data_IF_780389171745
#
_entry.id   IF_780389171745
#
_cell.length_a   1.000
_cell.length_b   1.000
_cell.length_c   1.000
_cell.angle_alpha   90.00
_cell.angle_beta   90.00
_cell.angle_gamma   90.00
#
_symmetry.space_group_name_H-M   'P 1'
#
loop_
_entity.id
_entity.type
_entity.pdbx_description
1 polymer ?
#
# COMPACT_ATOMS: atom_id res chain seq x y z
N UNK A 1 -23.97 -5.96 -3.43
CA UNK A 1 -22.83 -5.24 -2.97
C UNK A 1 -22.61 -5.82 -1.14
N UNK A 2 -23.62 -6.40 -0.80
CA UNK A 2 -23.40 -6.74 1.13
C UNK A 2 -22.95 -7.64 1.02
N UNK A 3 -22.96 -9.02 -0.11
CA UNK A 3 -22.41 -10.21 -0.02
C UNK A 3 -20.92 -10.22 -0.63
N UNK A 4 -20.74 -9.30 -1.64
CA UNK A 4 -19.39 -8.99 -1.96
C UNK A 4 -18.28 -8.38 -0.51
N UNK A 5 -18.84 -7.55 0.04
CA UNK A 5 -17.77 -7.21 1.30
C UNK A 5 -17.85 -8.04 2.39
N UNK A 6 -19.09 -8.76 2.71
CA UNK A 6 -18.89 -9.65 3.90
C UNK A 6 -17.82 -11.07 3.44
N UNK A 7 -17.97 -11.40 1.47
CA UNK A 7 -16.87 -12.68 1.09
C UNK A 7 -15.40 -11.90 1.01
N UNK A 8 -15.33 -10.57 0.70
CA UNK A 8 -13.90 -10.04 0.85
C UNK A 8 -13.68 -9.66 2.06
N UNK A 9 -14.28 -9.57 3.35
CA UNK A 9 -13.90 -9.65 4.75
C UNK A 9 -13.23 -11.25 5.12
N UNK A 10 -14.48 -12.27 4.40
CA UNK A 10 -13.69 -13.64 5.13
C UNK A 10 -12.34 -14.13 4.15
N UNK A 11 -12.60 -13.87 3.22
CA UNK A 11 -11.41 -14.14 2.11
C UNK A 11 -10.03 -13.68 2.16
N UNK A 12 -10.36 -12.45 2.20
CA UNK A 12 -9.17 -11.26 2.72
C UNK A 12 -8.91 -12.19 4.07
N UNK A 13 -9.35 -11.87 5.13
CA UNK A 13 -8.56 -12.20 6.44
C UNK A 13 -8.02 -13.76 6.46
N UNK A 14 -8.39 -14.63 6.07
CA UNK A 14 -8.04 -16.11 5.05
C UNK A 14 -6.75 -15.61 4.66
N UNK A 15 -6.58 -14.79 3.40
CA UNK A 15 -5.34 -14.43 2.75
C UNK A 15 -4.48 -14.04 3.34
N UNK A 16 -4.74 -12.72 3.60
CA UNK A 16 -3.85 -12.67 4.96
C UNK A 16 -2.93 -13.58 5.75
N UNK A 17 -3.26 -14.73 6.52
CA UNK A 17 -2.53 -15.61 7.20
C UNK A 17 -1.47 -16.20 5.97
N UNK A 18 -1.63 -16.13 4.40
CA UNK A 18 -0.42 -16.57 3.96
C UNK A 18 0.09 -16.05 3.20
N UNK A 19 -0.15 -14.47 2.53
CA UNK A 19 -0.13 -13.47 2.09
C UNK A 19 0.17 -12.37 2.88
N UNK A 20 1.23 -11.21 2.42
CA UNK A 20 1.11 -9.80 2.72
C UNK A 20 0.54 -8.96 2.21
N UNK A 21 0.12 -7.90 3.39
CA UNK A 21 -0.98 -6.68 2.92
C UNK A 21 -1.10 -6.25 1.62
N UNK A 22 0.38 -6.77 1.15
CA UNK A 22 0.49 -5.69 0.14
C UNK A 22 0.13 -6.15 -0.92
N UNK A 23 0.55 -8.15 -0.83
CA UNK A 23 -0.21 -9.10 -1.89
C UNK A 23 -1.35 -8.44 -2.34
N UNK A 24 -2.36 -8.52 -1.33
CA UNK A 24 -3.82 -8.79 -1.02
C UNK A 24 -4.08 -7.64 -1.79
N UNK A 25 -3.57 -6.22 -1.90
CA UNK A 25 -3.76 -4.95 -2.61
C UNK A 25 -3.32 -5.55 -3.75
N UNK A 26 -2.16 -6.08 -4.12
CA UNK A 26 -2.20 -6.19 -5.50
C UNK A 26 -3.05 -7.17 -6.34
N UNK A 27 -3.09 -8.17 -5.67
CA UNK A 27 -4.90 -9.29 -6.09
C UNK A 27 -5.68 -8.64 -6.71
N UNK A 28 -5.53 -7.83 -5.76
CA UNK A 28 -7.29 -7.37 -5.96
C UNK A 28 -7.38 -5.68 -6.65
N UNK A 29 -6.50 -5.36 -6.57
CA UNK A 29 -6.78 -4.40 -7.84
C UNK A 29 -5.93 -4.83 -9.26
N UNK A 30 -5.63 -6.01 -9.44
CA UNK A 30 -4.88 -5.82 -10.53
C UNK A 30 -6.64 -6.92 -11.13
N UNK A 31 -7.05 -7.41 -10.34
CA UNK A 31 -7.61 -8.38 -10.10
C UNK A 31 -9.41 -7.63 -10.84
N UNK A 32 -9.26 -6.59 -10.05
CA UNK A 32 -10.78 -5.45 -10.86
C UNK A 32 -10.22 -4.78 -12.18
N UNK A 33 -8.48 -4.32 -12.60
CA UNK A 33 -8.20 -3.98 -14.01
C UNK A 33 -8.85 -4.84 -14.97
N UNK A 34 -7.93 -6.26 -14.42
CA UNK A 34 -7.94 -7.24 -15.89
C UNK A 34 -9.00 -7.80 -15.87
N UNK A 35 -10.08 -7.60 -14.79
CA UNK A 35 -11.28 -7.96 -15.26
C UNK A 35 -12.41 -7.13 -16.17
N UNK A 36 -12.32 -6.11 -15.74
CA UNK A 36 -12.50 -4.48 -16.34
C UNK A 36 -12.14 -4.96 -17.58
N UNK A 37 -10.88 -5.64 -18.04
CA UNK A 37 -10.14 -5.24 -19.75
C UNK A 37 -11.28 -6.44 -19.77
N UNK A 38 -11.38 -7.95 -19.45
CA UNK A 38 -11.91 -8.81 -20.02
C UNK A 38 -13.41 -8.65 -20.36
N UNK A 39 -13.65 -7.33 -19.22
CA UNK A 39 -15.39 -7.21 -19.73
C UNK A 39 -15.45 -6.48 -20.76
N UNK A 40 -15.04 -5.73 -20.79
CA UNK A 40 -14.99 -4.99 -22.10
C UNK A 40 -14.75 -5.35 -23.24
N UNK A 41 -13.65 -6.41 -23.53
CA UNK A 41 -13.63 -7.69 -24.83
C UNK A 41 -15.22 -8.56 -24.74
N UNK A 42 -15.73 -8.67 -23.60
CA UNK A 42 -16.79 -9.12 -24.02
C UNK A 42 -17.90 -8.19 -24.22
N UNK A 43 -18.09 -7.08 -23.85
CA UNK A 43 -19.41 -6.11 -24.31
C UNK A 43 -18.97 -5.58 -25.67
N UNK A 44 -17.84 -5.75 -26.31
CA UNK A 44 -17.56 -5.59 -27.74
C UNK A 44 -17.70 -6.83 -28.89
N UNK A 45 -17.26 -7.85 -28.49
CA UNK A 45 -17.35 -8.90 -28.76
C UNK A 45 -18.08 -10.41 -28.65
N UNK A 46 -18.97 -10.20 -27.47
CA UNK A 46 -19.27 -11.38 -27.35
C UNK A 46 -21.26 -11.09 -26.69
N UNK A 47 -21.23 -10.02 -26.59
CA UNK A 47 -22.53 -9.52 -26.15
C UNK A 47 -23.09 -8.91 -27.30
N UNK A 48 -24.67 -10.04 -27.54
CA UNK A 48 -25.28 -9.76 -29.09
C UNK A 48 -26.63 -8.84 -28.63
N UNK A 49 -26.83 -8.58 -27.94
CA UNK A 49 -27.47 -7.43 -27.22
C UNK A 49 -26.92 -6.03 -26.42
N UNK A 50 -27.12 -4.56 -26.80
CA UNK A 50 -26.29 -3.78 -25.83
C UNK A 50 -27.56 -3.24 -25.08
N UNK A 51 -27.38 -4.27 -23.86
CA UNK A 51 -28.13 -3.38 -22.59
C UNK A 51 -27.31 -3.40 -21.92
N UNK A 52 -27.55 -1.91 -20.90
CA UNK A 52 -26.25 -0.96 -20.42
C UNK A 52 -26.57 -2.28 -19.16
N UNK A 53 -25.82 -2.55 -19.05
CA UNK A 53 -24.49 -3.62 -18.17
C UNK A 53 -23.61 -3.18 -17.45
N UNK A 54 -24.39 -3.03 -16.16
CA UNK A 54 -23.74 -2.20 -15.10
C UNK A 54 -22.10 -2.88 -14.61
N UNK A 55 -21.40 -2.79 -14.63
CA UNK A 55 -20.19 -2.77 -14.20
C UNK A 55 -20.18 -2.82 -12.66
N UNK A 56 -19.76 -3.90 -12.17
CA UNK A 56 -19.27 -4.12 -10.70
C UNK A 56 -18.18 -4.63 -10.43
N UNK A 57 -17.18 -3.96 -10.16
CA UNK A 57 -15.65 -4.22 -10.92
C UNK A 57 -15.20 -5.07 -9.14
N UNK A 58 -15.82 -4.65 -7.57
CA UNK A 58 -15.45 -5.08 -6.91
C UNK A 58 -15.38 -6.77 -6.81
N UNK A 59 -16.35 -7.25 -7.49
CA UNK A 59 -16.38 -8.66 -7.49
C UNK A 59 -15.13 -9.31 -7.87
N UNK A 60 -14.52 -8.88 -9.31
CA UNK A 60 -13.31 -9.77 -10.09
C UNK A 60 -11.82 -9.57 -8.96
N UNK A 61 -12.10 -8.51 -8.38
CA UNK A 61 -11.08 -7.93 -6.86
C UNK A 61 -10.86 -9.22 -6.26
N UNK A 62 -12.33 -9.44 -5.52
CA UNK A 62 -12.55 -10.45 -4.74
C UNK A 62 -12.29 -11.55 -5.29
N UNK A 63 -13.04 -12.18 -6.41
CA UNK A 63 -12.40 -13.51 -7.30
C UNK A 63 -10.93 -13.22 -7.51
N UNK A 64 -10.01 -12.14 -7.58
CA UNK A 64 -8.71 -13.07 -7.73
C UNK A 64 -8.21 -12.99 -6.26
N UNK A 65 -8.16 -12.62 -5.52
CA UNK A 65 -7.90 -12.48 -4.07
C UNK A 65 -7.83 -14.44 -3.61
N UNK A 66 -9.55 -14.75 -3.90
CA UNK A 66 -10.10 -16.08 -3.66
C UNK A 66 -9.16 -17.38 -4.57
N UNK A 67 -9.38 -17.32 -5.38
CA UNK A 67 -8.34 -17.87 -6.71
C UNK A 67 -7.12 -17.89 -6.18
N UNK A 68 -6.40 -16.77 -5.71
CA UNK A 68 -5.04 -16.52 -5.15
C UNK A 68 -4.75 -17.41 -4.06
N UNK A 69 -5.54 -17.14 -3.23
CA UNK A 69 -5.03 -18.39 -2.09
C UNK A 69 -5.54 -19.68 -2.22
N UNK A 70 -6.52 -20.06 -3.55
CA UNK A 70 -6.73 -21.37 -3.39
C UNK A 70 -5.92 -21.58 -4.38
N UNK A 71 -5.13 -21.21 -5.11
CA UNK A 71 -3.90 -21.76 -5.74
C UNK A 71 -3.10 -21.96 -4.97
N UNK A 72 -2.18 -21.27 -4.08
CA UNK A 72 -1.09 -21.41 -2.67
C UNK A 72 -1.57 -22.53 -1.95
N UNK A 73 -2.85 -22.51 -1.18
CA UNK A 73 -3.03 -24.01 -0.41
C UNK A 73 -4.25 -24.62 -1.16
N UNK A 74 -4.02 -25.27 -2.05
CA UNK A 74 -5.45 -26.13 -2.70
C UNK A 74 -6.17 -27.06 -1.84
N UNK A 75 -5.23 -27.74 -1.05
CA UNK A 75 -5.58 -28.76 -0.37
C UNK A 75 -6.14 -28.25 0.96
N UNK A 76 -6.11 -26.87 1.28
CA UNK A 76 -6.84 -26.36 2.50
C UNK A 76 -8.25 -26.82 2.68
N UNK A 77 -8.37 -27.50 3.98
CA UNK A 77 -10.07 -28.56 3.82
C UNK A 77 -10.38 -27.20 4.74
N UNK A 78 -11.65 -26.47 4.15
CA UNK A 78 -12.79 -25.08 5.26
C UNK A 78 -13.73 -26.76 5.66
N UNK A 79 -14.43 -26.39 6.68
CA UNK A 79 -15.36 -27.68 7.76
C UNK A 79 -16.55 -26.50 7.42
N UNK A 80 -17.82 -26.45 6.31
CA UNK A 80 -18.53 -25.77 6.82
C UNK A 80 -19.57 -26.69 7.48
N UNK A 81 -20.20 -25.70 8.16
CA UNK A 81 -21.33 -26.73 9.29
C UNK A 81 -22.48 -27.28 8.96
N UNK A 82 -23.05 -27.63 7.49
CA UNK A 82 -23.97 -28.12 6.99
C UNK A 82 -23.44 -28.84 5.89
N UNK A 83 -22.07 -28.61 4.90
CA UNK A 83 -21.31 -29.43 4.26
C UNK A 83 -20.64 -30.34 4.33
N UNK A 84 -20.31 -30.15 5.46
CA UNK A 84 -18.93 -31.04 5.68
C UNK A 84 -17.49 -30.04 5.42
N UNK A 85 -16.56 -31.01 5.87
CA UNK A 85 -15.48 -30.65 4.85
C UNK A 85 -15.15 -30.25 3.64
N UNK A 86 -14.72 -29.48 2.41
CA UNK A 86 -14.48 -28.90 1.61
C UNK A 86 -13.33 -28.28 1.55
N UNK A 87 -12.47 -28.74 0.45
CA UNK A 87 -11.00 -28.35 0.20
C UNK A 87 -11.07 -26.79 -0.96
N UNK A 88 -10.01 -25.74 -0.44
CA UNK A 88 -10.50 -24.67 -1.53
C UNK A 88 -10.73 -24.68 -2.53
N UNK A 89 -9.40 -25.26 -3.16
CA UNK A 89 -9.44 -26.49 -4.88
C UNK A 89 -11.03 -26.48 -5.38
N UNK A 90 -11.61 -26.57 -4.77
CA UNK A 90 -13.06 -27.14 -5.24
C UNK A 90 -14.18 -26.14 -5.17
N UNK A 91 -14.25 -25.54 -3.81
CA UNK A 91 -14.66 -23.54 -4.38
C UNK A 91 -14.56 -22.98 -5.28
N UNK A 92 -12.84 -23.02 -5.45
CA UNK A 92 -12.61 -22.10 -6.62
C UNK A 92 -12.83 -22.62 -8.16
N UNK A 93 -12.74 -24.03 -8.51
CA UNK A 93 -13.03 -24.67 -9.57
C UNK A 93 -14.85 -25.00 -10.13
N UNK A 94 -15.55 -24.97 -8.53
CA UNK A 94 -17.06 -24.36 -8.71
C UNK A 94 -17.31 -23.08 -9.19
N UNK A 95 -16.80 -22.23 -8.51
CA UNK A 95 -16.77 -20.78 -9.48
C UNK A 95 -16.39 -20.60 -10.62
N UNK A 96 -15.36 -20.91 -10.91
CA UNK A 96 -15.12 -21.17 -12.42
C UNK A 96 -15.98 -21.64 -13.38
N UNK A 97 -16.16 -22.58 -12.82
CA UNK A 97 -17.46 -23.32 -13.60
C UNK A 97 -18.70 -22.62 -13.87
N UNK A 98 -18.98 -22.45 -12.85
CA UNK A 98 -20.42 -21.74 -13.10
C UNK A 98 -20.22 -20.33 -13.84
N UNK A 99 -18.85 -19.24 -13.59
CA UNK A 99 -18.77 -18.49 -14.48
C UNK A 99 -19.07 -18.78 -16.05
N UNK A 100 -17.86 -19.56 -16.04
CA UNK A 100 -17.77 -20.23 -17.94
C UNK A 100 -19.25 -20.95 -18.45
N UNK A 101 -20.21 -21.06 -17.61
CA UNK A 101 -21.57 -22.42 -17.89
C UNK A 101 -22.59 -20.67 -17.73
N UNK A 102 -22.63 -19.68 -17.47
CA UNK A 102 -23.41 -18.67 -16.58
C UNK A 102 -23.07 -17.51 -18.19
N UNK A 103 -21.57 -17.76 -18.92
CA UNK A 103 -21.36 -16.80 -20.12
C UNK A 103 -22.36 -16.34 -20.78
N UNK A 104 -23.28 -17.48 -21.69
CA UNK A 104 -24.15 -17.96 -22.37
C UNK A 104 -25.53 -17.57 -22.13
N UNK A 105 -25.57 -16.87 -20.64
CA UNK A 105 -27.18 -16.80 -20.19
C UNK A 105 -27.52 -15.47 -19.78
N UNK A 106 -26.48 -15.17 -19.25
CA UNK A 106 -26.82 -13.50 -18.64
C UNK A 106 -25.38 -13.35 -18.41
N UNK A 107 -25.31 -11.80 -18.04
CA UNK A 107 -24.50 -10.87 -17.72
C UNK A 107 -23.30 -11.53 -17.97
N UNK A 108 -23.22 -11.36 -19.46
CA UNK A 108 -21.86 -12.21 -19.94
C UNK A 108 -20.15 -11.60 -19.61
N UNK A 109 -20.77 -10.39 -20.05
CA UNK A 109 -19.46 -9.53 -19.38
C UNK A 109 -19.26 -9.60 -17.82
N UNK A 110 -19.58 -9.65 -16.94
CA UNK A 110 -19.95 -9.90 -15.65
C UNK A 110 -19.02 -10.99 -15.09
N UNK A 111 -19.41 -12.29 -15.77
CA UNK A 111 -18.83 -13.28 -15.82
C UNK A 111 -17.53 -13.55 -16.42
N UNK A 112 -17.29 -13.00 -17.58
CA UNK A 112 -15.36 -12.74 -18.47
C UNK A 112 -15.12 -11.36 -16.52
N UNK A 113 -15.74 -10.53 -16.56
CA UNK A 113 -14.85 -10.04 -15.27
C UNK A 113 -14.14 -10.87 -14.14
N UNK A 114 -15.11 -11.99 -13.78
CA UNK A 114 -14.65 -12.83 -12.98
C UNK A 114 -13.98 -13.90 -13.18
N UNK A 115 -13.63 -14.22 -14.23
CA UNK A 115 -12.55 -14.87 -15.49
C UNK A 115 -11.14 -14.10 -15.29
N UNK A 116 -11.76 -12.67 -15.52
CA UNK A 116 -10.35 -11.82 -15.38
C UNK A 116 -10.02 -12.46 -14.44
N UNK A 117 -10.60 -11.97 -13.10
CA UNK A 117 -9.80 -11.99 -11.59
C UNK A 117 -9.08 -13.22 -11.21
N UNK A 118 -10.11 -14.13 -12.10
CA UNK A 118 -9.56 -15.95 -11.27
C UNK A 118 -8.32 -16.25 -12.34
N UNK A 119 -8.15 -15.63 -13.41
CA UNK A 119 -6.93 -15.92 -14.31
C UNK A 119 -5.90 -15.14 -13.68
N UNK A 120 -5.77 -13.75 -13.27
CA UNK A 120 -5.33 -12.95 -12.54
C UNK A 120 -4.62 -13.50 -11.21
N UNK A 121 -5.27 -13.82 -10.15
CA UNK A 121 -4.92 -14.36 -9.15
C UNK A 121 -4.16 -16.02 -9.40
N UNK A 122 -4.69 -16.61 -10.18
CA UNK A 122 -4.01 -17.89 -10.59
C UNK A 122 -2.52 -17.68 -11.32
N UNK A 123 -2.44 -16.26 -12.27
CA UNK A 123 -1.63 -16.24 -12.54
C UNK A 123 0.05 -15.65 -11.14
N UNK A 124 -0.75 -15.06 -10.36
CA UNK A 124 0.12 -13.89 -9.37
C UNK A 124 0.34 -15.11 -8.56
N UNK A 125 -0.01 -15.88 -8.39
CA UNK A 125 -0.32 -17.52 -7.06
C UNK A 125 1.34 -18.22 -7.68
N UNK A 126 0.77 -18.69 -9.18
CA UNK A 126 1.68 -19.37 -9.77
C UNK A 126 2.95 -18.86 -10.07
N UNK A 127 3.42 -17.57 -10.37
CA UNK A 127 4.55 -16.62 -10.15
C UNK A 127 5.47 -16.75 -8.80
N UNK A 128 4.57 -15.90 -7.68
CA UNK A 128 5.27 -16.33 -6.36
C UNK A 128 5.83 -17.36 -6.13
N UNK A 129 5.05 -18.97 -6.35
CA UNK A 129 5.82 -19.96 -5.86
C UNK A 129 7.25 -20.57 -6.65
N UNK A 130 7.34 -19.41 -7.92
CA UNK A 130 8.63 -19.20 -8.12
C UNK A 130 9.49 -18.70 -7.82
N UNK A 131 9.31 -17.97 -6.67
CA UNK A 131 10.57 -17.65 -5.66
C UNK A 131 10.82 -16.19 -6.09
N UNK A 132 9.82 -15.75 -7.36
CA UNK A 132 9.67 -14.06 -8.03
C UNK A 132 8.73 -13.64 -6.90
N UNK A 133 9.68 -12.42 -6.07
CA UNK A 133 9.04 -11.28 -5.16
C UNK A 133 7.66 -10.43 -6.21
N UNK A 134 6.86 -10.51 -5.75
CA UNK A 134 5.92 -9.48 -6.35
C UNK A 134 6.27 -8.42 -5.72
N UNK A 135 6.28 -8.47 -5.21
CA UNK A 135 6.95 -6.98 -4.31
C UNK A 135 7.88 -6.05 -4.57
N UNK A 136 8.56 -6.98 -5.29
CA UNK A 136 9.89 -6.51 -6.25
C UNK A 136 9.86 -6.17 -7.82
N UNK A 137 8.92 -7.00 -8.28
CA UNK A 137 8.30 -6.92 -9.57
C UNK A 137 7.36 -5.16 -9.65
N UNK A 138 6.43 -5.40 -8.17
CA UNK A 138 5.76 -4.01 -8.69
C UNK A 138 5.91 -2.77 -7.77
N UNK A 139 6.94 -3.14 -7.26
CA UNK A 139 8.27 -1.70 -6.71
C UNK A 139 8.47 -0.97 -7.53
N UNK A 140 8.83 -1.41 -8.56
CA UNK A 140 9.70 -1.18 -10.01
C UNK A 140 8.41 -0.31 -10.77
N UNK A 141 7.29 -1.05 -10.62
CA UNK A 141 6.09 -0.24 -11.71
C UNK A 141 5.02 0.59 -10.91
N UNK A 142 5.02 0.50 -10.03
CA UNK A 142 4.61 1.29 -8.37
C UNK A 142 6.10 2.26 -8.12
N UNK A 143 7.02 2.34 -8.59
CA UNK A 143 8.16 3.80 -7.89
C UNK A 143 7.45 4.48 -7.93
N UNK A 144 6.67 5.58 -6.77
CA UNK A 144 6.29 6.96 -6.76
C UNK A 144 8.21 7.26 -6.50
N UNK A 145 8.09 8.16 -7.37
CA UNK A 145 9.30 9.01 -7.12
C UNK A 145 8.66 9.61 -5.91
N UNK A 146 9.47 9.39 -4.65
CA UNK A 146 9.33 10.15 -3.81
C UNK A 146 9.88 11.53 -4.10
N UNK A 147 9.10 12.44 -4.72
CA UNK A 147 9.33 14.00 -4.67
C UNK A 147 10.48 14.49 -2.99
N UNK A 148 11.23 15.24 -3.49
CA UNK A 148 12.46 15.21 -2.63
C UNK A 148 11.56 16.08 -1.69
N UNK A 149 12.33 16.46 -0.31
CA UNK A 149 11.24 17.03 0.67
C UNK A 149 10.52 17.97 0.27
N UNK A 150 9.24 18.50 0.13
CA UNK A 150 8.59 19.26 -0.14
C UNK A 150 9.17 20.39 0.36
N UNK A 151 8.99 21.13 -0.50
CA UNK A 151 10.32 22.55 -0.41
C UNK A 151 9.46 23.28 0.66
N UNK A 152 9.52 23.26 1.82
CA UNK A 152 8.56 23.63 2.95
C UNK A 152 8.94 25.38 2.79
N UNK A 153 8.68 26.13 1.70
CA UNK A 153 8.82 27.87 2.04
C UNK A 153 8.30 27.96 3.58
N UNK A 154 8.89 27.76 4.53
CA UNK A 154 9.31 28.44 5.87
C UNK A 154 8.89 30.02 5.53
N UNK A 155 7.34 30.54 5.48
CA UNK A 155 7.50 31.69 5.51
C UNK A 155 7.87 32.33 6.98
N UNK A 156 9.28 32.38 7.59
CA UNK A 156 9.80 33.21 8.58
C UNK A 156 8.77 34.14 9.26
N UNK A 157 7.97 34.67 10.15
CA UNK A 157 7.36 35.83 10.14
C UNK A 157 8.13 36.94 10.52
N UNK A 158 8.26 37.98 9.46
CA UNK A 158 8.53 38.97 9.00
C UNK A 158 9.27 39.38 10.34
N UNK A 159 11.32 39.35 10.49
CA UNK A 159 11.90 40.09 11.50
C UNK A 159 11.07 41.44 11.69
N UNK A 160 10.08 42.14 12.21
CA UNK A 160 10.29 43.24 12.92
C UNK A 160 11.77 43.20 13.53
N UNK A 161 12.24 44.62 12.55
CA UNK A 161 13.59 45.18 13.28
C UNK A 161 13.79 45.65 14.65
N UNK A 162 14.50 44.69 15.60
CA UNK A 162 14.91 45.28 16.31
C UNK A 162 16.67 44.93 16.23
N UNK A 163 16.93 46.39 16.34
CA UNK A 163 18.25 46.86 16.04
C UNK A 163 19.42 46.06 16.70
N UNK A 164 20.38 45.07 16.10
CA UNK A 164 21.52 44.97 16.25
C UNK A 164 22.22 45.75 17.39
N UNK A 165 22.58 44.98 18.43
CA UNK A 165 23.72 44.82 19.12
C UNK A 165 24.61 43.25 19.92
N UNK A 166 24.28 42.58 19.38
CA UNK A 166 24.30 40.99 19.87
C UNK A 166 25.77 40.73 19.50
N UNK A 167 26.12 40.59 18.65
CA UNK A 167 27.27 40.10 17.67
C UNK A 167 28.59 39.77 18.66
N UNK A 168 28.83 41.11 18.92
CA UNK A 168 30.21 41.83 19.65
C UNK A 168 30.19 41.32 20.98
N UNK A 169 28.85 41.05 21.64
CA UNK A 169 28.80 40.67 22.96
C UNK A 169 29.27 38.97 22.94
N UNK A 170 28.13 38.31 21.87
CA UNK A 170 28.51 37.06 22.04
C UNK A 170 29.61 36.42 21.30
N UNK A 171 30.27 37.09 20.53
CA UNK A 171 31.98 36.92 19.60
C UNK A 171 33.02 36.87 21.06
N UNK A 172 32.77 37.56 22.22
CA UNK A 172 33.63 37.68 23.33
C UNK A 172 33.03 36.69 24.45
N UNK A 173 31.88 36.08 24.56
CA UNK A 173 31.66 35.50 25.40
C UNK A 173 32.17 33.79 24.53
N UNK A 174 32.15 33.38 23.00
CA UNK A 174 32.84 32.22 22.80
C UNK A 174 33.94 32.18 22.69
N UNK A 175 34.88 33.71 22.96
CA UNK A 175 35.89 33.80 22.65
C UNK A 175 36.53 32.82 24.09
N UNK A 176 36.16 33.51 25.15
CA UNK A 176 36.33 33.28 27.03
C UNK A 176 36.24 31.79 26.72
N UNK A 177 35.27 31.08 25.88
CA UNK A 177 34.34 29.83 26.29
C UNK A 177 35.52 28.83 25.90
N UNK A 178 35.95 29.19 24.24
CA UNK A 178 37.31 28.58 23.84
C UNK A 178 38.33 28.43 24.49
N UNK A 179 38.94 29.71 25.34
CA UNK A 179 40.40 29.63 26.27
C UNK A 179 39.64 29.04 27.50
N UNK A 180 38.83 28.78 27.97
CA UNK A 180 38.32 27.48 29.16
C UNK A 180 38.75 26.34 28.30
N UNK A 181 37.93 26.02 27.83
CA UNK A 181 37.89 24.76 26.71
C UNK A 181 39.38 24.61 26.85
N UNK A 182 40.36 25.00 26.25
CA UNK A 182 42.02 24.85 25.58
C UNK A 182 42.80 24.84 27.47
N UNK A 183 42.64 25.58 28.31
CA UNK A 183 43.68 25.96 29.06
C UNK A 183 43.12 26.01 30.37
N UNK A 184 41.56 25.88 30.83
CA UNK A 184 40.91 25.81 32.04
C UNK A 184 40.83 27.12 32.61
N UNK A 185 39.74 26.98 33.47
CA UNK A 185 39.27 28.47 34.13
C UNK A 185 40.21 29.36 34.75
N UNK A 186 41.20 29.14 35.47
CA UNK A 186 41.93 29.60 36.12
C UNK A 186 42.96 31.20 35.03
N UNK A 187 43.02 30.58 33.62
CA UNK A 187 43.72 31.55 32.52
C UNK A 187 43.04 32.48 32.29
N UNK A 188 41.73 33.19 33.02
CA UNK A 188 41.11 34.25 32.71
C UNK A 188 41.56 35.36 33.62
N UNK A 189 41.17 36.37 33.16
CA UNK A 189 41.52 37.39 33.85
C UNK A 189 40.75 37.93 34.51
N UNK A 190 40.68 38.54 35.10
CA UNK A 190 39.63 38.93 36.18
C UNK A 190 38.16 39.68 35.39
N UNK A 191 38.65 40.46 34.60
CA UNK A 191 38.27 41.20 33.48
C UNK A 191 37.38 40.31 32.83
N UNK A 192 37.65 39.50 32.09
CA UNK A 192 36.90 38.06 31.58
C UNK A 192 36.68 37.38 32.30
N UNK A 193 36.25 36.98 33.85
CA UNK A 193 35.77 35.98 34.81
C UNK A 193 34.62 36.99 34.67
N UNK A 194 34.53 37.99 35.45
CA UNK A 194 33.27 39.49 35.74
C UNK A 194 32.33 39.55 34.47
N UNK A 195 32.74 39.37 33.31
CA UNK A 195 31.85 39.60 31.70
C UNK A 195 31.24 38.43 31.64
N UNK A 196 31.69 36.97 32.15
CA UNK A 196 30.90 36.25 31.95
C UNK A 196 30.02 35.91 33.19
N UNK A 197 30.42 35.88 34.18
CA UNK A 197 29.23 35.60 35.61
C UNK A 197 28.20 36.98 35.43
N UNK A 198 28.62 37.96 34.63
CA UNK A 198 27.36 39.30 34.38
C UNK A 198 26.37 38.41 33.15
N UNK A 199 27.16 38.13 32.05
CA UNK A 199 26.33 37.18 30.98
C UNK A 199 25.15 35.84 31.71
N UNK A 200 25.83 35.48 32.45
CA UNK A 200 25.20 34.28 32.90
C UNK A 200 23.62 34.54 33.84
N UNK A 201 23.58 35.76 34.76
CA UNK A 201 22.70 36.23 35.49
C UNK A 201 20.96 36.63 34.68
N UNK A 202 20.92 36.50 33.08
CA UNK A 202 19.77 36.78 32.68
C UNK A 202 19.21 35.59 32.53
#
# INVERSE_FOLDING_TARGET
IFFNLLLLFYVGKFFLQFFSKRDFLIYYFLGVVFGGFLFMIGYQYVAKEPETVNLVGASAGVTAVLIGIATKIPNYALRLRFIGTIKLWHIAVAIVLLDILQLFVSNTGGHLAHLGGAATGFLLSTQLDKGKSLSGFFSKLFQVKKQGPLKTVYKKPNPVNTVKNSSSHQRKIDEILDKISKSGYETLTQKEKDFLFSSGKK
#
